data_IF_793749685832
#
_entry.id   IF_793749685832
#
_cell.length_a   1.000
_cell.length_b   1.000
_cell.length_c   1.000
_cell.angle_alpha   90.00
_cell.angle_beta   90.00
_cell.angle_gamma   90.00
#
_symmetry.space_group_name_H-M   'P 1'
#
loop_
_entity.id
_entity.type
_entity.pdbx_description
1 polymer ?
#
# COMPACT_ATOMS: atom_id res chain seq x y z
N UNK A 1 -22.33 21.54 6.40
CA UNK A 1 -21.52 19.82 6.85
C UNK A 1 -21.53 18.67 5.72
N UNK A 2 -20.69 18.12 5.88
CA UNK A 2 -19.91 17.15 4.24
C UNK A 2 -20.85 16.17 4.67
N UNK A 3 -21.58 15.94 3.52
CA UNK A 3 -21.91 15.16 2.35
C UNK A 3 -23.26 14.22 1.61
N UNK A 4 -24.18 14.92 1.69
CA UNK A 4 -25.27 14.14 0.46
C UNK A 4 -24.79 14.15 -0.45
N UNK A 5 -23.41 13.32 -0.81
CA UNK A 5 -23.53 13.17 -2.58
C UNK A 5 -24.10 11.66 -3.22
N UNK A 6 -25.05 12.39 -3.81
CA UNK A 6 -25.76 11.33 -4.85
C UNK A 6 -25.76 9.97 -5.17
N UNK A 7 -26.88 9.68 -4.95
CA UNK A 7 -27.25 8.51 -4.78
C UNK A 7 -27.50 7.84 -6.42
N UNK A 8 -26.39 7.56 -6.79
CA UNK A 8 -26.02 6.66 -8.25
C UNK A 8 -25.72 5.33 -8.40
N UNK A 9 -25.68 4.34 -7.13
CA UNK A 9 -25.27 3.30 -6.79
C UNK A 9 -26.33 2.43 -8.27
N UNK A 10 -25.46 1.99 -9.15
CA UNK A 10 -26.57 0.96 -9.95
C UNK A 10 -26.29 -0.31 -9.51
N UNK A 11 -27.70 -1.26 -9.30
CA UNK A 11 -27.58 -2.22 -9.43
C UNK A 11 -26.72 -3.12 -9.28
N UNK A 12 -25.16 -2.88 -10.56
CA UNK A 12 -24.01 -3.64 -9.37
C UNK A 12 -23.40 -2.82 -8.69
N UNK A 13 -23.27 -1.58 -8.24
CA UNK A 13 -22.84 -0.82 -6.67
C UNK A 13 -23.49 -1.90 -5.70
N UNK A 14 -24.80 -2.05 -5.31
CA UNK A 14 -25.59 -2.79 -4.66
C UNK A 14 -24.93 -4.31 -4.64
N UNK A 15 -24.64 -4.92 -5.21
CA UNK A 15 -24.06 -6.40 -5.53
C UNK A 15 -23.14 -6.40 -5.06
N UNK A 16 -21.87 -5.18 -5.41
CA UNK A 16 -20.71 -4.76 -4.90
C UNK A 16 -20.06 -5.40 -3.43
N UNK A 17 -21.94 -4.85 -2.70
CA UNK A 17 -21.44 -4.38 -1.30
C UNK A 17 -21.61 -5.59 -0.54
N UNK A 18 -21.92 -7.01 -1.04
CA UNK A 18 -21.52 -8.51 -0.71
C UNK A 18 -20.76 -9.06 -1.01
N UNK A 19 -19.80 -8.45 -1.88
CA UNK A 19 -18.32 -9.03 -2.46
C UNK A 19 -17.30 -9.23 -1.46
N UNK A 20 -16.31 -10.01 -1.27
CA UNK A 20 -15.13 -9.93 -0.66
C UNK A 20 -13.91 -10.19 -1.23
N UNK A 21 -13.17 -9.42 -1.62
CA UNK A 21 -12.09 -9.01 -2.34
C UNK A 21 -11.14 -9.87 -1.80
N UNK A 22 -11.00 -10.41 -0.41
CA UNK A 22 -10.10 -11.05 0.16
C UNK A 22 -10.07 -12.35 -0.43
N UNK A 23 -11.35 -12.90 -0.36
CA UNK A 23 -11.49 -14.70 -0.70
C UNK A 23 -12.37 -14.33 -2.12
N UNK A 24 -12.27 -13.81 -2.58
CA UNK A 24 -12.71 -13.29 -4.41
C UNK A 24 -14.07 -14.13 -4.00
N UNK A 25 -15.50 -13.94 -3.42
CA UNK A 25 -17.03 -14.61 -2.96
C UNK A 25 -17.85 -13.43 -2.96
N UNK A 26 -18.66 -13.63 -4.06
CA UNK A 26 -20.12 -13.07 -3.83
C UNK A 26 -20.92 -13.84 -3.56
N UNK A 27 -22.04 -13.24 -2.80
CA UNK A 27 -22.72 -13.36 -1.74
C UNK A 27 -23.82 -12.25 -2.29
N UNK A 28 -24.96 -13.07 -2.12
CA UNK A 28 -26.37 -12.90 -2.70
C UNK A 28 -27.04 -11.74 -1.28
N UNK A 29 -27.20 -12.41 -0.26
CA UNK A 29 -27.71 -12.22 0.92
C UNK A 29 -27.00 -11.70 2.32
N UNK A 30 -27.14 -10.29 2.82
CA UNK A 30 -26.26 -9.71 3.68
C UNK A 30 -25.85 -10.98 5.07
N UNK A 31 -26.95 -11.69 5.24
CA UNK A 31 -26.52 -12.03 6.39
C UNK A 31 -25.26 -13.54 5.97
N UNK A 32 -25.63 -13.93 5.27
CA UNK A 32 -23.80 -14.79 4.28
C UNK A 32 -23.01 -14.15 4.32
N UNK A 33 -23.19 -13.09 3.78
CA UNK A 33 -21.63 -12.26 3.62
C UNK A 33 -21.34 -12.14 5.19
N UNK A 34 -22.38 -11.20 5.95
CA UNK A 34 -21.74 -11.18 7.72
C UNK A 34 -21.42 -12.24 8.00
N UNK A 35 -21.97 -13.52 8.09
CA UNK A 35 -21.22 -14.98 8.17
C UNK A 35 -20.03 -14.80 7.85
N UNK A 36 -19.49 -14.54 6.62
CA UNK A 36 -18.42 -14.58 5.72
C UNK A 36 -17.26 -13.88 6.96
N UNK A 37 -17.86 -12.08 6.79
CA UNK A 37 -16.72 -11.41 7.22
C UNK A 37 -16.55 -12.15 8.72
N UNK A 38 -17.48 -12.35 9.78
CA UNK A 38 -17.10 -12.88 10.82
C UNK A 38 -16.89 -14.88 11.25
N UNK A 39 -16.17 -15.16 9.51
CA UNK A 39 -15.72 -16.34 9.86
C UNK A 39 -14.21 -16.25 10.07
N UNK A 40 -13.88 -17.16 10.76
CA UNK A 40 -12.31 -17.80 10.86
C UNK A 40 -11.27 -17.78 10.14
N UNK A 41 -12.13 -17.91 9.11
CA UNK A 41 -11.01 -18.51 7.86
C UNK A 41 -10.29 -16.55 7.34
N UNK A 42 -11.91 -16.34 6.78
CA UNK A 42 -11.91 -14.75 6.32
C UNK A 42 -10.43 -13.91 7.71
N UNK A 43 -10.87 -14.11 8.64
CA UNK A 43 -10.64 -13.01 9.65
C UNK A 43 -9.08 -13.34 9.85
N UNK A 44 -8.57 -14.57 9.71
CA UNK A 44 -7.43 -15.28 9.49
C UNK A 44 -6.39 -14.86 8.25
N UNK A 45 -7.44 -14.58 7.13
CA UNK A 45 -6.77 -14.08 5.60
C UNK A 45 -6.07 -12.69 5.75
N UNK A 46 -7.48 -11.95 6.52
CA UNK A 46 -7.40 -10.52 6.21
C UNK A 46 -6.27 -10.42 6.84
N UNK A 47 -5.90 -11.03 8.31
CA UNK A 47 -5.06 -10.75 9.57
C UNK A 47 -3.51 -11.32 8.81
N UNK A 48 -3.28 -12.01 7.78
CA UNK A 48 -2.18 -12.77 6.81
C UNK A 48 -1.44 -11.61 6.06
N UNK A 49 -2.62 -11.31 5.09
CA UNK A 49 -2.34 -9.88 4.23
C UNK A 49 -1.98 -8.61 5.39
N UNK A 50 -2.52 -8.38 6.27
CA UNK A 50 -2.00 -7.27 7.03
C UNK A 50 -0.91 -7.25 7.48
N UNK A 51 -0.27 -8.30 8.11
CA UNK A 51 0.93 -8.39 8.43
C UNK A 51 1.96 -8.84 7.49
N UNK A 52 2.01 -9.36 6.15
CA UNK A 52 2.57 -8.92 4.82
C UNK A 52 2.78 -7.72 4.55
N UNK A 53 1.81 -7.16 4.21
CA UNK A 53 1.79 -5.73 4.18
C UNK A 53 2.61 -4.76 4.87
N UNK A 54 1.89 -4.76 6.32
CA UNK A 54 3.53 -4.07 7.50
C UNK A 54 4.44 -4.44 7.33
N UNK A 55 5.42 -5.88 6.86
CA UNK A 55 6.38 -6.03 7.10
C UNK A 55 6.79 -6.20 5.40
N UNK A 56 6.33 -5.66 4.37
CA UNK A 56 6.55 -4.73 3.09
C UNK A 56 6.77 -3.33 3.45
N UNK A 57 6.10 -2.94 4.17
CA UNK A 57 6.22 -1.54 3.98
C UNK A 57 7.70 -1.06 4.96
N UNK A 58 7.48 -1.98 6.10
CA UNK A 58 8.88 -2.17 6.99
C UNK A 58 10.20 -2.12 5.65
N UNK A 59 10.71 -3.22 5.14
CA UNK A 59 11.22 -3.78 4.10
C UNK A 59 11.78 -2.57 3.55
N UNK A 60 10.76 -2.17 2.60
CA UNK A 60 10.91 -0.46 1.91
C UNK A 60 11.33 -0.22 2.37
N UNK A 61 11.06 0.90 3.63
CA UNK A 61 11.39 2.35 4.46
C UNK A 61 12.76 1.61 4.31
N UNK A 62 13.34 0.35 5.53
CA UNK A 62 14.95 -0.18 5.70
C UNK A 62 15.57 -0.43 4.59
N UNK A 63 15.03 -0.36 3.28
CA UNK A 63 16.26 -0.58 1.98
C UNK A 63 16.14 1.07 1.37
N UNK A 64 14.80 1.69 1.75
CA UNK A 64 15.50 3.06 0.79
C UNK A 64 16.19 4.00 1.89
N UNK A 65 15.96 4.30 3.18
CA UNK A 65 17.21 4.49 3.93
C UNK A 65 18.39 4.20 3.44
N UNK A 66 18.89 3.17 3.52
CA UNK A 66 20.10 1.87 3.35
C UNK A 66 20.70 3.15 1.23
N UNK A 67 19.53 3.07 0.67
CA UNK A 67 20.15 3.57 -0.70
C UNK A 67 20.17 4.94 -0.73
N UNK A 68 19.34 5.72 -0.31
CA UNK A 68 19.33 7.37 0.23
C UNK A 68 20.97 7.48 0.40
N UNK A 69 21.33 6.54 1.69
CA UNK A 69 22.45 7.01 2.45
C UNK A 69 23.72 6.84 1.31
N UNK A 70 23.35 5.63 0.64
CA UNK A 70 24.46 5.55 -0.48
C UNK A 70 24.86 6.47 -1.53
N UNK A 71 23.50 7.05 -2.31
CA UNK A 71 23.52 7.84 -3.15
C UNK A 71 23.88 9.25 -2.65
N UNK A 72 23.38 9.35 -1.45
CA UNK A 72 23.99 10.94 -0.67
C UNK A 72 25.59 10.56 -0.91
N UNK A 73 26.26 9.69 -0.19
CA UNK A 73 27.40 9.76 -0.59
C UNK A 73 28.27 9.43 -1.50
N UNK A 74 27.42 8.93 -2.58
CA UNK A 74 28.21 9.04 -4.21
C UNK A 74 28.08 10.48 -4.70
N UNK A 75 26.83 11.56 -4.44
CA UNK A 75 26.83 12.42 -4.72
C UNK A 75 27.88 13.61 -3.89
N UNK A 76 28.01 13.14 -3.01
CA UNK A 76 28.89 14.37 -2.41
C UNK A 76 30.83 13.87 -2.83
N UNK A 77 31.18 12.75 -3.30
CA UNK A 77 32.21 12.27 -3.95
C UNK A 77 32.35 13.06 -5.33
N UNK A 78 30.98 13.02 -5.86
CA UNK A 78 31.07 13.87 -7.37
C UNK A 78 31.09 15.31 -7.29
N UNK A 79 30.73 15.89 -6.16
CA UNK A 79 30.59 17.47 -5.72
C UNK A 79 32.25 17.92 -5.60
N UNK A 80 33.06 16.65 -4.87
CA UNK A 80 34.06 16.81 -4.39
C UNK A 80 35.12 16.97 -5.55
N UNK A 81 35.23 15.81 -6.49
CA UNK A 81 35.90 15.78 -7.66
C UNK A 81 35.35 17.06 -8.99
N UNK A 82 34.12 17.46 -8.99
CA UNK A 82 33.58 18.55 -10.00
C UNK A 82 34.54 20.06 -9.21
N UNK A 83 34.82 19.99 -7.89
CA UNK A 83 35.56 20.76 -7.37
C UNK A 83 37.11 21.16 -7.20
N UNK A 84 37.29 20.06 -7.10
CA UNK A 84 38.98 20.03 -7.45
C UNK A 84 39.25 19.91 -9.10
N UNK A 85 38.40 19.66 -10.01
CA UNK A 85 39.30 19.91 -11.70
C UNK A 85 38.79 21.74 -11.78
N UNK A 86 37.70 22.18 -10.94
CA UNK A 86 37.38 23.56 -11.13
C UNK A 86 38.82 24.08 -10.49
N UNK A 87 39.19 24.00 -9.41
CA UNK A 87 40.44 24.63 -8.87
C UNK A 87 41.26 24.29 -9.88
N UNK A 88 41.73 22.81 -10.40
CA UNK A 88 42.63 22.51 -11.45
C UNK A 88 42.57 23.11 -12.56
N UNK A 89 41.35 24.30 -12.99
CA UNK A 89 41.61 24.78 -14.50
C UNK A 89 41.54 26.52 -13.94
N UNK A 90 41.68 26.66 -12.37
CA UNK A 90 41.91 28.04 -12.28
C UNK A 90 43.86 27.89 -12.50
#
# INVERSE_FOLDING_TARGET
ECTERALGCSVEDLKSLFYCELCDKQYLRHQEFDNHINSYDHAHKQRLKELQHREFVRNVASKSWKDQRKQEKALRRLHQLAQLQQESQR
#
